data_IF_445550981580
#
_entry.id   IF_445550981580
#
_cell.length_a   1.000
_cell.length_b   1.000
_cell.length_c   1.000
_cell.angle_alpha   90.00
_cell.angle_beta   90.00
_cell.angle_gamma   90.00
#
_symmetry.space_group_name_H-M   'P 1'
#
loop_
_entity.id
_entity.type
_entity.pdbx_description
1 polymer ?
#
# COMPACT_ATOMS: atom_id res chain seq x y z
N UNK A 1 -27.75 48.63 -40.91
CA UNK A 1 -28.31 48.76 -39.84
C UNK A 1 -28.21 47.17 -39.45
N UNK A 2 -27.02 46.38 -39.07
CA UNK A 2 -26.75 45.59 -38.32
C UNK A 2 -27.57 44.23 -38.91
N UNK A 3 -27.37 43.17 -39.55
CA UNK A 3 -27.31 41.49 -39.77
C UNK A 3 -27.34 40.96 -38.35
N UNK A 4 -27.90 40.34 -37.93
CA UNK A 4 -28.30 39.64 -36.60
C UNK A 4 -28.03 37.86 -37.41
N UNK A 5 -27.13 37.19 -36.94
CA UNK A 5 -27.46 35.66 -37.07
C UNK A 5 -28.25 35.44 -36.10
N UNK A 6 -29.31 34.29 -36.26
CA UNK A 6 -29.77 33.53 -35.73
C UNK A 6 -28.93 32.91 -34.36
N UNK A 7 -28.60 33.04 -33.33
CA UNK A 7 -28.48 32.45 -32.18
C UNK A 7 -28.47 30.41 -32.15
N UNK A 8 -27.26 29.80 -32.48
CA UNK A 8 -27.31 28.32 -32.17
C UNK A 8 -27.64 28.02 -30.95
N UNK A 9 -29.00 28.03 -30.41
CA UNK A 9 -29.19 27.35 -29.40
C UNK A 9 -29.14 25.68 -29.20
N UNK A 10 -28.13 25.25 -28.49
CA UNK A 10 -28.18 24.28 -28.02
C UNK A 10 -28.61 23.43 -27.65
N UNK A 11 -29.25 22.43 -28.11
CA UNK A 11 -30.52 21.70 -27.50
C UNK A 11 -29.30 20.70 -26.46
N UNK A 12 -29.64 21.28 -24.97
CA UNK A 12 -28.70 20.63 -23.94
C UNK A 12 -29.10 19.08 -23.84
N UNK A 13 -30.51 18.67 -24.74
CA UNK A 13 -30.96 16.77 -24.85
C UNK A 13 -30.41 16.65 -25.48
N UNK A 14 -29.60 16.83 -26.56
CA UNK A 14 -29.11 16.01 -27.85
C UNK A 14 -27.45 15.74 -27.31
N UNK A 15 -27.11 16.66 -26.28
CA UNK A 15 -25.98 16.99 -25.57
C UNK A 15 -25.89 15.25 -24.59
N UNK A 16 -26.86 15.22 -23.86
CA UNK A 16 -27.33 14.47 -22.80
C UNK A 16 -27.29 12.58 -23.52
N UNK A 17 -27.24 12.40 -24.80
CA UNK A 17 -27.27 11.05 -24.94
C UNK A 17 -26.39 10.57 -26.17
N UNK A 18 -25.13 11.10 -25.84
CA UNK A 18 -23.72 10.69 -26.09
C UNK A 18 -22.86 10.42 -24.88
N UNK A 19 -23.44 10.58 -23.70
CA UNK A 19 -22.50 10.45 -22.86
C UNK A 19 -23.32 10.59 -21.10
N UNK A 20 -23.46 8.98 -21.14
CA UNK A 20 -24.41 8.52 -20.01
C UNK A 20 -24.28 8.86 -18.84
N UNK A 21 -24.35 9.90 -18.38
CA UNK A 21 -25.06 9.91 -16.73
C UNK A 21 -25.94 10.24 -16.28
N UNK A 22 -26.44 9.06 -15.90
CA UNK A 22 -27.97 8.94 -14.99
C UNK A 22 -27.40 9.65 -13.85
N UNK A 23 -27.46 10.35 -12.64
CA UNK A 23 -26.99 10.45 -11.17
C UNK A 23 -28.68 9.79 -10.69
N UNK A 24 -28.39 8.99 -10.04
CA UNK A 24 -29.51 8.35 -8.70
C UNK A 24 -28.49 8.08 -7.71
N UNK A 25 -28.49 8.27 -6.14
CA UNK A 25 -27.73 7.41 -5.06
C UNK A 25 -26.46 6.46 -5.43
N UNK A 26 -25.41 6.96 -4.87
CA UNK A 26 -24.48 6.25 -3.66
C UNK A 26 -23.70 4.90 -4.85
N UNK A 27 -22.01 4.99 -4.66
CA UNK A 27 -21.67 4.56 -4.64
C UNK A 27 -21.72 3.67 -6.24
N UNK A 28 -20.29 4.68 -7.38
CA UNK A 28 -19.35 4.29 -8.45
C UNK A 28 -17.98 3.72 -7.78
N UNK A 29 -18.63 2.53 -7.26
CA UNK A 29 -16.93 1.65 -6.95
C UNK A 29 -15.80 1.30 -8.40
N UNK A 30 -14.77 2.17 -8.09
CA UNK A 30 -14.11 2.61 -9.16
C UNK A 30 -13.47 0.62 -8.76
N UNK A 31 -13.51 -0.04 -9.76
CA UNK A 31 -13.00 -1.10 -9.65
C UNK A 31 -11.49 -1.44 -10.71
N UNK A 32 -10.87 -0.61 -9.72
CA UNK A 32 -9.77 -0.79 -10.09
C UNK A 32 -8.75 -1.13 -9.31
N UNK A 33 -8.73 -2.54 -9.17
CA UNK A 33 -8.14 -3.65 -7.77
C UNK A 33 -6.72 -3.10 -7.98
N UNK A 34 -5.96 -2.11 -7.20
CA UNK A 34 -4.39 -2.12 -7.01
C UNK A 34 -3.93 -3.61 -7.18
N UNK A 35 -3.70 -4.07 -8.24
CA UNK A 35 -2.94 -5.44 -7.05
C UNK A 35 -1.27 -4.75 -7.49
N UNK A 36 -0.69 -4.26 -6.28
CA UNK A 36 0.92 -4.47 -6.74
C UNK A 36 0.89 -5.99 -6.36
N UNK A 37 2.23 -6.14 -6.87
CA UNK A 37 2.61 -7.90 -6.93
C UNK A 37 3.14 -8.25 -5.11
N UNK A 38 3.03 -7.44 -4.41
CA UNK A 38 3.29 -7.58 -3.10
C UNK A 38 2.19 -7.47 -2.10
N UNK A 39 0.99 -6.51 -2.03
CA UNK A 39 -0.08 -6.67 -1.28
C UNK A 39 -1.35 -6.25 -2.17
N UNK A 40 -2.50 -6.65 -1.54
CA UNK A 40 -3.64 -6.34 -2.44
C UNK A 40 -4.78 -5.65 -1.21
N UNK A 41 -5.58 -4.76 -1.97
CA UNK A 41 -6.96 -4.21 -0.88
C UNK A 41 -7.95 -5.73 -0.97
N UNK A 42 -8.63 -6.00 -0.30
CA UNK A 42 -10.09 -7.01 -0.64
C UNK A 42 -10.77 -6.06 0.40
N UNK A 43 -11.93 -6.08 -0.39
CA UNK A 43 -13.39 -4.93 0.06
C UNK A 43 -14.02 -6.50 0.58
N UNK A 44 -14.58 -5.81 2.22
CA UNK A 44 -14.81 -6.64 3.62
C UNK A 44 -16.08 -5.92 4.43
N UNK A 45 -16.91 -6.71 4.89
CA UNK A 45 -17.51 -6.07 5.73
C UNK A 45 -18.09 -7.08 6.55
N UNK A 46 -18.92 -6.05 7.88
CA UNK A 46 -19.14 -6.89 9.36
C UNK A 46 -18.13 -7.54 9.85
N UNK A 47 -17.57 -7.40 9.95
CA UNK A 47 -16.21 -8.68 10.84
C UNK A 47 -15.61 -9.39 10.08
N UNK A 48 -16.03 -9.30 8.64
CA UNK A 48 -15.62 -10.42 7.26
C UNK A 48 -13.89 -10.08 8.05
N UNK A 49 -12.65 -10.79 7.37
CA UNK A 49 -11.77 -10.87 6.97
C UNK A 49 -11.12 -11.90 6.17
N UNK A 50 -10.66 -11.71 4.96
CA UNK A 50 -10.00 -12.20 4.40
C UNK A 50 -8.64 -13.27 4.84
N UNK A 51 -8.33 -14.42 4.12
CA UNK A 51 -7.08 -15.45 4.14
C UNK A 51 -5.91 -14.20 4.11
N UNK A 52 -5.09 -14.40 4.36
CA UNK A 52 -3.32 -13.70 4.31
C UNK A 52 -3.82 -12.23 4.97
N UNK A 53 -4.86 -11.63 5.79
CA UNK A 53 -4.91 -10.21 6.52
C UNK A 53 -3.51 -9.82 7.25
N UNK A 54 -2.98 -8.75 6.71
CA UNK A 54 -2.01 -8.46 7.69
C UNK A 54 -2.58 -8.44 9.11
N UNK A 55 -2.44 -9.10 10.04
CA UNK A 55 -2.40 -8.99 11.36
C UNK A 55 -1.79 -8.11 12.19
N UNK A 56 -1.96 -7.10 12.84
CA UNK A 56 -1.49 -6.01 13.50
C UNK A 56 -1.24 -6.30 15.16
N UNK A 57 -2.39 -6.44 15.56
CA UNK A 57 -1.64 -7.36 16.90
C UNK A 57 -3.39 -7.72 17.70
N UNK A 58 -3.25 -7.31 19.06
CA UNK A 58 -4.60 -8.18 19.79
C UNK A 58 -4.70 -7.08 20.56
N UNK A 59 -6.63 -6.84 20.26
CA UNK A 59 -7.17 -5.94 21.08
C UNK A 59 -7.07 -6.48 22.80
N UNK A 60 -7.71 -5.56 23.87
CA UNK A 60 -7.71 -5.60 24.85
C UNK A 60 -9.37 -7.11 25.31
N UNK A 61 -10.13 -7.48 24.28
CA UNK A 61 -10.87 -8.40 24.39
C UNK A 61 -10.13 -9.53 24.13
N UNK A 62 -8.83 -9.63 23.66
CA UNK A 62 -8.28 -11.05 23.09
C UNK A 62 -8.19 -11.00 21.67
N UNK A 63 -9.26 -10.25 21.39
CA UNK A 63 -9.58 -10.33 19.60
C UNK A 63 -8.25 -10.02 18.56
N UNK A 64 -8.45 -10.66 17.43
CA UNK A 64 -6.88 -10.31 16.61
C UNK A 64 -7.61 -8.66 15.93
N UNK A 65 -6.06 -7.93 15.57
CA UNK A 65 -6.63 -6.28 14.93
C UNK A 65 -5.84 -6.64 13.73
N UNK A 66 -6.73 -6.18 12.74
CA UNK A 66 -5.86 -6.06 11.63
C UNK A 66 -6.09 -4.51 10.89
N UNK A 67 -5.19 -4.31 9.83
CA UNK A 67 -5.13 -3.07 9.49
C UNK A 67 -5.80 -3.66 8.16
N UNK A 68 -7.17 -2.22 7.88
CA UNK A 68 -7.65 -1.61 6.37
C UNK A 68 -7.46 -0.25 6.18
N UNK A 69 -8.37 0.06 5.60
CA UNK A 69 -8.69 1.54 5.17
C UNK A 69 -10.49 1.51 4.59
N UNK A 70 -10.81 2.56 4.92
CA UNK A 70 -12.27 2.95 4.81
C UNK A 70 -11.92 4.59 4.28
N UNK A 71 -13.68 4.65 3.85
CA UNK A 71 -13.95 6.17 3.98
C UNK A 71 -14.76 6.85 4.71
N UNK A 72 -14.71 8.13 4.74
CA UNK A 72 -15.20 8.87 5.84
C UNK A 72 -14.98 10.61 5.83
N UNK A 73 -15.61 11.54 5.02
CA UNK A 73 -16.11 12.85 4.71
C UNK A 73 -15.19 13.27 3.79
N UNK A 74 -14.82 11.98 2.72
CA UNK A 74 -14.32 12.61 1.61
C UNK A 74 -13.01 11.74 1.37
N UNK A 75 -12.11 11.55 2.87
CA UNK A 75 -10.68 10.90 2.98
C UNK A 75 -10.95 9.61 3.25
N UNK A 76 -9.94 8.72 2.59
CA UNK A 76 -9.87 7.31 2.72
C UNK A 76 -8.49 7.29 3.81
N UNK A 77 -9.15 6.45 4.63
CA UNK A 77 -8.25 6.52 6.17
C UNK A 77 -8.02 4.96 6.77
N UNK A 78 -6.60 4.93 7.11
CA UNK A 78 -6.36 3.94 7.37
C UNK A 78 -6.78 2.78 8.61
N UNK A 79 -7.47 2.00 9.11
CA UNK A 79 -8.22 1.66 9.74
C UNK A 79 -7.97 0.37 11.15
N UNK A 80 -8.55 0.51 12.25
CA UNK A 80 -8.40 -0.90 12.58
C UNK A 80 -10.08 -1.43 12.60
N UNK A 81 -8.60 -2.83 11.84
CA UNK A 81 -10.30 -3.93 12.01
C UNK A 81 -10.00 -4.69 12.85
N UNK A 82 -11.48 -4.66 13.52
CA UNK A 82 -11.59 -5.62 15.04
C UNK A 82 -13.05 -6.43 14.70
N UNK A 83 -12.89 -7.51 14.06
CA UNK A 83 -13.38 -8.58 13.78
C UNK A 83 -14.45 -9.06 14.48
N UNK A 84 -14.55 -9.11 16.16
CA UNK A 84 -15.06 -9.22 17.38
C UNK A 84 -16.24 -8.19 17.77
N UNK A 85 -15.57 -6.94 16.73
CA UNK A 85 -16.76 -5.36 17.05
C UNK A 85 -17.35 -5.46 15.68
N UNK A 86 -17.29 -6.31 14.63
CA UNK A 86 -18.10 -6.79 13.66
C UNK A 86 -17.99 -5.08 12.27
N UNK A 87 -16.62 -4.64 12.59
CA UNK A 87 -16.49 -3.54 11.78
C UNK A 87 -15.29 -3.71 11.79
N UNK A 88 -14.54 -1.80 11.05
CA UNK A 88 -13.53 -1.20 11.29
C UNK A 88 -13.68 0.28 11.78
N UNK A 89 -12.77 0.87 12.37
CA UNK A 89 -12.54 2.24 13.36
C UNK A 89 -11.39 2.69 12.36
N UNK A 90 -12.04 4.38 12.36
CA UNK A 90 -11.08 5.29 11.84
C UNK A 90 -11.40 6.30 12.15
N UNK A 91 -9.96 7.03 13.07
CA UNK A 91 -9.27 8.34 13.59
C UNK A 91 -10.05 9.36 12.95
N UNK A 92 -10.81 10.49 13.48
CA UNK A 92 -11.46 11.62 12.52
C UNK A 92 -12.00 12.74 12.97
N UNK A 93 -11.45 14.01 13.04
CA UNK A 93 -12.35 15.14 13.83
C UNK A 93 -12.32 14.93 15.17
N UNK A 94 -11.47 14.31 16.01
CA UNK A 94 -11.02 14.09 17.57
C UNK A 94 -12.20 12.89 17.85
N UNK A 95 -13.01 11.97 16.98
CA UNK A 95 -13.55 10.76 17.53
C UNK A 95 -13.23 9.66 16.30
N UNK A 96 -13.65 8.42 17.17
CA UNK A 96 -13.28 7.73 16.59
C UNK A 96 -14.87 6.99 16.07
N UNK A 97 -15.04 6.69 14.74
CA UNK A 97 -15.78 6.20 13.73
C UNK A 97 -16.33 4.78 13.24
N UNK A 98 -17.27 4.29 13.69
CA UNK A 98 -17.21 2.83 13.05
C UNK A 98 -17.48 2.76 11.45
N UNK A 99 -16.96 1.64 11.37
CA UNK A 99 -17.49 1.66 9.66
C UNK A 99 -17.56 -0.02 9.47
N UNK A 100 -18.83 -0.22 8.58
CA UNK A 100 -19.56 -1.69 8.65
C UNK A 100 -18.56 -2.25 6.61
N UNK A 101 -18.45 -1.16 6.12
CA UNK A 101 -17.70 -1.47 4.73
C UNK A 101 -16.39 -0.54 4.89
N UNK A 102 -15.63 -1.75 4.47
CA UNK A 102 -13.44 -1.75 4.59
C UNK A 102 -13.15 -2.05 3.53
N UNK A 103 -11.81 -1.78 3.27
CA UNK A 103 -11.03 -2.71 2.65
C UNK A 103 -10.19 -3.11 3.36
N UNK A 104 -9.10 -4.54 3.86
CA UNK A 104 -8.34 -5.10 4.31
C UNK A 104 -7.28 -5.33 3.62
N UNK A 105 -6.46 -5.00 4.35
CA UNK A 105 -4.57 -5.15 3.39
C UNK A 105 -4.37 -6.48 3.55
N UNK A 106 -4.09 -7.32 2.43
CA UNK A 106 -3.94 -8.81 2.53
C UNK A 106 -2.22 -8.76 1.53
N UNK A 107 -1.26 -8.99 2.40
CA UNK A 107 -0.04 -9.13 1.65
C UNK A 107 0.71 -10.48 3.17
N UNK A 108 1.91 -11.17 2.14
CA UNK A 108 2.70 -11.80 2.63
C UNK A 108 3.25 -11.19 3.53
N UNK A 109 3.63 -11.98 4.78
CA UNK A 109 3.97 -11.06 6.18
C UNK A 109 5.30 -10.99 5.89
N UNK A 110 6.39 -11.49 4.85
CA UNK A 110 7.23 -11.85 4.47
C UNK A 110 7.89 -10.15 3.37
N UNK A 111 6.88 -10.11 3.27
CA UNK A 111 6.98 -8.51 2.19
C UNK A 111 6.50 -7.03 2.97
N UNK A 112 5.68 -7.16 3.92
CA UNK A 112 5.80 -6.22 5.38
C UNK A 112 7.05 -5.98 6.59
N UNK A 113 7.16 -4.79 6.77
CA UNK A 113 7.71 -4.82 8.34
C UNK A 113 6.85 -3.52 9.18
N UNK A 114 7.09 -3.22 10.27
CA UNK A 114 7.22 -2.22 11.25
C UNK A 114 8.33 -1.87 11.39
N UNK A 115 8.25 -0.48 11.08
CA UNK A 115 9.64 0.40 11.27
C UNK A 115 9.13 1.53 12.09
N UNK A 116 10.07 1.52 13.57
CA UNK A 116 10.00 2.71 14.16
C UNK A 116 10.31 3.94 13.59
N UNK A 117 9.61 5.13 14.02
CA UNK A 117 9.77 6.38 13.50
C UNK A 117 8.55 7.79 15.03
N UNK A 118 8.50 8.85 14.07
CA UNK A 118 8.00 10.06 14.74
C UNK A 118 8.24 11.45 14.04
N UNK A 119 7.16 11.65 14.74
CA UNK A 119 7.21 13.52 14.61
C UNK A 119 6.74 13.60 13.23
N UNK A 120 5.84 13.01 12.75
CA UNK A 120 5.40 12.91 11.02
C UNK A 120 6.25 12.18 9.75
N UNK A 121 7.47 11.53 10.10
CA UNK A 121 8.10 10.87 9.39
C UNK A 121 7.85 9.61 8.74
N UNK A 122 8.24 9.53 7.81
CA UNK A 122 7.75 7.33 6.96
C UNK A 122 8.85 7.63 6.75
N UNK A 123 9.38 6.45 6.44
CA UNK A 123 10.12 5.63 6.08
C UNK A 123 10.15 5.93 3.98
N UNK A 124 10.89 6.02 3.30
CA UNK A 124 10.85 5.69 1.79
C UNK A 124 10.06 4.86 1.46
N UNK A 125 9.86 3.97 2.27
CA UNK A 125 9.42 2.30 1.95
C UNK A 125 8.15 1.93 2.97
N UNK A 126 7.39 3.11 3.29
CA UNK A 126 6.17 3.59 4.28
C UNK A 126 5.23 2.72 2.60
N UNK A 127 3.72 2.14 3.49
CA UNK A 127 3.10 1.75 2.29
C UNK A 127 2.06 2.75 2.73
N UNK A 128 1.86 3.96 1.70
CA UNK A 128 0.54 4.56 1.39
C UNK A 128 -0.95 4.00 1.55
N UNK A 129 -1.40 4.29 2.72
CA UNK A 129 -2.68 3.48 2.55
C UNK A 129 -3.80 4.36 2.69
N UNK A 130 -3.77 5.61 2.61
CA UNK A 130 -5.12 6.21 2.48
C UNK A 130 -4.55 7.58 1.86
N UNK A 131 -6.01 8.60 2.01
CA UNK A 131 -5.53 9.79 1.18
C UNK A 131 -6.51 10.86 2.17
N UNK A 132 -5.94 12.43 2.23
CA UNK A 132 -6.78 13.02 2.45
C UNK A 132 -8.00 13.69 1.53
N UNK A 133 -8.87 14.08 1.67
CA UNK A 133 -9.34 14.80 0.49
C UNK A 133 -9.14 15.63 -0.67
N UNK A 134 -7.80 16.90 0.04
CA UNK A 134 -7.11 17.52 -0.71
C UNK A 134 -6.31 16.69 -1.49
N UNK A 135 -5.64 15.33 -1.13
CA UNK A 135 -4.83 14.50 -1.92
C UNK A 135 -3.64 14.10 -0.61
N UNK A 136 -3.63 14.52 0.22
CA UNK A 136 -2.19 14.68 1.28
C UNK A 136 -2.73 12.65 1.47
N UNK A 137 -1.16 12.29 1.17
CA UNK A 137 -1.05 10.91 1.84
C UNK A 137 -1.18 10.36 3.08
N UNK A 138 -1.73 9.29 3.58
CA UNK A 138 -1.68 8.82 4.87
C UNK A 138 -1.31 7.51 5.14
N UNK A 139 -0.43 7.26 6.19
CA UNK A 139 0.49 5.98 6.39
C UNK A 139 -0.65 5.43 7.45
N UNK A 140 0.00 3.58 7.42
CA UNK A 140 -0.73 3.33 8.53
C UNK A 140 0.62 3.16 9.80
N UNK A 141 0.14 3.58 10.61
CA UNK A 141 1.08 3.44 11.73
C UNK A 141 0.12 2.43 12.61
N UNK A 142 1.20 1.80 13.79
CA UNK A 142 0.74 1.51 15.01
C UNK A 142 1.62 1.83 16.20
N UNK A 143 0.75 1.63 17.59
CA UNK A 143 1.72 2.13 18.96
C UNK A 143 0.98 1.60 20.03
N UNK A 144 1.85 0.81 20.83
CA UNK A 144 1.60 0.67 22.33
C UNK A 144 0.71 1.12 23.20
N UNK A 145 -1.13 0.72 23.56
CA UNK A 145 -1.69 1.91 23.87
C UNK A 145 -2.78 0.53 24.62
N UNK A 146 -2.87 1.22 26.25
CA UNK A 146 -3.86 0.13 27.20
C UNK A 146 -3.75 -1.38 27.46
N UNK A 147 -2.03 -2.05 26.99
CA UNK A 147 -1.75 -3.17 27.00
C UNK A 147 -1.77 -3.77 25.52
N UNK A 148 -2.64 -3.00 24.70
CA UNK A 148 -2.63 -2.87 22.71
C UNK A 148 -1.81 -2.62 22.11
N UNK A 149 -1.81 -3.39 20.55
CA UNK A 149 -0.83 -2.56 19.67
C UNK A 149 -2.24 -2.37 18.90
N UNK A 150 -2.22 -0.89 18.88
CA UNK A 150 -3.29 -0.05 17.89
C UNK A 150 -2.76 0.32 17.11
N UNK A 151 -3.56 -0.13 15.37
CA UNK A 151 -3.25 0.19 14.02
C UNK A 151 -4.03 2.13 13.80
N UNK A 152 -3.55 2.59 13.42
CA UNK A 152 -4.05 3.74 12.93
C UNK A 152 -3.58 4.86 12.13
N UNK A 153 -4.06 6.30 11.82
CA UNK A 153 -3.65 6.88 10.70
C UNK A 153 -2.09 8.05 11.04
N UNK A 154 -1.77 7.79 10.22
CA UNK A 154 -0.42 8.81 10.57
C UNK A 154 -0.21 9.91 9.25
N UNK A 155 -0.15 11.39 9.84
CA UNK A 155 -1.05 12.47 9.08
C UNK A 155 0.63 13.33 9.02
N UNK A 156 1.37 12.94 8.27
CA UNK A 156 2.78 13.89 7.79
C UNK A 156 2.91 15.14 8.12
N UNK A 157 2.22 15.76 7.78
CA UNK A 157 1.53 17.33 7.77
C UNK A 157 1.56 17.29 9.43
N UNK A 158 0.58 17.02 10.25
CA UNK A 158 0.62 16.83 11.70
C UNK A 158 1.13 16.38 12.88
N UNK A 159 2.06 15.87 11.92
CA UNK A 159 3.45 15.11 12.77
C UNK A 159 3.06 14.13 13.73
N UNK A 160 1.85 13.33 13.38
CA UNK A 160 1.56 12.59 14.25
C UNK A 160 0.98 10.90 14.08
N UNK A 161 0.89 10.07 14.74
CA UNK A 161 0.01 9.12 14.53
C UNK A 161 -1.42 9.40 15.07
N UNK A 162 -2.72 9.07 14.67
CA UNK A 162 -3.65 8.92 15.40
C UNK A 162 -4.13 7.99 15.57
N UNK A 163 -4.72 7.38 16.66
CA UNK A 163 -5.62 6.04 16.35
C UNK A 163 -6.50 5.99 17.29
N UNK A 164 -7.98 5.08 16.95
CA UNK A 164 -9.09 4.84 17.43
C UNK A 164 -8.96 4.18 18.30
N UNK A 165 -9.53 5.05 19.31
CA UNK A 165 -9.54 4.30 20.80
C UNK A 165 -10.86 5.07 21.65
N UNK A 166 -11.59 4.11 22.23
CA UNK A 166 -12.97 4.25 23.16
C UNK A 166 -13.47 5.36 23.00
N UNK A 167 -14.12 5.38 21.35
CA UNK A 167 -14.85 6.68 20.89
C UNK A 167 -14.24 7.46 20.86
N UNK A 168 -12.82 8.03 20.52
CA UNK A 168 -11.69 9.37 20.75
C UNK A 168 -11.04 8.88 19.25
N UNK A 169 -10.19 9.71 19.16
CA UNK A 169 -9.44 9.94 18.20
C UNK A 169 -7.92 10.32 19.07
N UNK A 170 -7.26 9.84 19.74
CA UNK A 170 -5.70 9.69 20.39
C UNK A 170 -4.91 9.71 19.46
N UNK A 171 -3.42 11.11 19.83
CA UNK A 171 -2.44 11.29 18.59
C UNK A 171 -1.18 10.97 19.91
N UNK A 172 -0.19 10.16 18.85
CA UNK A 172 1.04 9.88 18.91
C UNK A 172 1.95 10.55 18.32
N UNK A 173 3.44 10.85 18.93
CA UNK A 173 4.43 11.20 18.52
C UNK A 173 5.59 10.27 18.01
N UNK A 174 5.31 9.17 18.63
CA UNK A 174 6.48 7.58 18.30
C UNK A 174 5.21 6.71 17.96
N UNK A 175 5.67 6.46 17.01
CA UNK A 175 5.08 5.06 16.29
C UNK A 175 5.61 3.91 15.65
N UNK A 176 5.46 2.78 15.39
CA UNK A 176 5.99 2.23 14.14
C UNK A 176 5.23 2.32 13.10
N UNK A 177 5.81 2.30 11.75
CA UNK A 177 4.99 2.58 10.51
C UNK A 177 5.26 1.52 9.66
N UNK A 178 4.47 1.18 8.63
CA UNK A 178 4.13 -0.19 8.26
C UNK A 178 4.89 0.29 6.50
N UNK A 179 5.56 -0.85 6.49
CA UNK A 179 6.95 -0.53 5.18
C UNK A 179 6.69 -1.97 4.17
N UNK A 180 6.89 -1.82 3.32
CA UNK A 180 6.99 -2.61 2.25
C UNK A 180 8.70 -3.23 2.27
N UNK A 181 9.13 -4.77 2.80
CA UNK A 181 10.07 -4.65 2.35
C UNK A 181 10.62 -5.83 1.72
N UNK A 182 9.75 -5.42 0.17
CA UNK A 182 10.22 -5.76 -1.03
C UNK A 182 11.13 -5.53 -1.35
N UNK A 183 12.62 -6.60 -1.31
CA UNK A 183 13.41 -6.86 -2.50
C UNK A 183 13.03 -6.73 -3.50
N UNK A 184 12.24 -6.38 -4.30
CA UNK A 184 11.48 -5.98 -5.49
C UNK A 184 12.59 -5.54 -6.51
N UNK A 185 13.40 -4.58 -5.84
CA UNK A 185 14.14 -3.56 -6.84
C UNK A 185 15.46 -3.93 -7.12
N UNK A 186 16.04 -4.58 -6.23
CA UNK A 186 17.67 -5.40 -6.18
C UNK A 186 17.04 -6.51 -7.10
N UNK A 187 17.63 -5.91 -8.54
CA UNK A 187 18.05 -6.33 -9.23
C UNK A 187 19.12 -6.83 -9.06
N UNK A 188 20.31 -7.76 -8.41
CA UNK A 188 22.05 -7.56 -8.96
C UNK A 188 21.98 -6.85 -10.53
N UNK A 189 22.51 -5.94 -10.81
CA UNK A 189 22.82 -5.48 -11.96
C UNK A 189 24.24 -6.56 -11.91
N UNK A 190 23.38 -7.33 -12.92
CA UNK A 190 24.67 -8.62 -13.48
C UNK A 190 25.86 -7.90 -14.17
N UNK A 191 26.40 -7.01 -13.02
CA UNK A 191 28.19 -6.50 -14.22
C UNK A 191 28.23 -7.94 -15.19
N UNK A 192 28.14 -7.79 -16.52
CA UNK A 192 28.32 -8.88 -17.63
C UNK A 192 29.73 -8.11 -17.67
N UNK A 193 30.64 -7.57 -17.15
CA UNK A 193 32.52 -7.65 -17.36
C UNK A 193 32.53 -9.06 -16.55
N UNK A 194 31.94 -9.60 -15.89
CA UNK A 194 32.87 -10.82 -15.02
C UNK A 194 32.37 -12.16 -16.48
N UNK A 195 31.42 -12.09 -16.83
CA UNK A 195 30.70 -13.54 -17.56
C UNK A 195 32.31 -13.00 -19.28
N UNK A 196 32.30 -12.54 -19.57
CA UNK A 196 33.50 -12.02 -20.71
C UNK A 196 35.10 -12.54 -20.50
N UNK A 197 35.37 -12.32 -18.55
CA UNK A 197 36.25 -12.43 -18.63
C UNK A 197 36.96 -14.00 -17.84
N UNK A 198 35.48 -14.49 -17.63
CA UNK A 198 35.56 -16.14 -17.61
C UNK A 198 35.51 -17.16 -18.64
N UNK A 199 34.89 -16.42 -19.47
CA UNK A 199 35.11 -17.50 -20.66
C UNK A 199 36.12 -16.82 -21.48
N UNK A 200 36.91 -15.88 -21.36
CA UNK A 200 38.49 -15.88 -21.84
C UNK A 200 39.40 -16.30 -20.98
N UNK A 201 39.03 -16.12 -20.02
CA UNK A 201 39.84 -17.36 -18.62
C UNK A 201 40.01 -18.92 -18.81
N UNK A 202 39.26 -19.65 -19.59
CA UNK A 202 38.26 -20.48 -20.20
C UNK A 202 39.15 -20.70 -20.88
N UNK A 203 38.87 -20.06 -22.04
CA UNK A 203 39.49 -20.46 -23.38
C UNK A 203 40.52 -20.48 -23.68
N UNK A 204 41.66 -19.31 -22.70
CA UNK A 204 43.11 -19.48 -22.30
C UNK A 204 43.54 -20.61 -21.78
N UNK A 205 42.84 -20.93 -21.05
CA UNK A 205 43.82 -21.85 -19.89
C UNK A 205 43.35 -23.36 -20.83
N UNK A 206 42.51 -23.41 -21.66
CA UNK A 206 42.09 -25.13 -22.68
C UNK A 206 42.85 -24.89 -23.50
N UNK A 207 43.73 -23.41 -24.01
CA UNK A 207 44.46 -23.69 -25.52
C UNK A 207 45.85 -23.99 -25.12
N UNK A 208 46.08 -23.94 -23.64
CA UNK A 208 47.02 -23.92 -22.92
C UNK A 208 48.14 -25.46 -22.43
N UNK A 209 46.72 -26.11 -22.47
CA UNK A 209 46.63 -27.42 -22.11
C UNK A 209 46.79 -28.16 -23.66
N UNK A 210 45.77 -27.36 -24.19
CA UNK A 210 46.19 -28.53 -25.86
C UNK A 210 47.51 -28.16 -26.30
N UNK A 211 48.39 -27.00 -26.03
CA UNK A 211 49.73 -26.55 -26.62
C UNK A 211 50.82 -27.80 -25.91
N UNK A 212 50.11 -27.70 -24.67
CA UNK A 212 51.13 -28.89 -23.87
C UNK A 212 51.21 -30.57 -24.25
N UNK A 213 49.94 -30.97 -24.46
CA UNK A 213 49.79 -32.28 -25.11
C UNK A 213 50.41 -32.42 -26.90
N UNK A 214 50.51 -31.54 -27.61
CA UNK A 214 51.47 -31.72 -28.97
C UNK A 214 52.77 -31.47 -29.05
N UNK A 215 53.60 -31.53 -27.92
CA UNK A 215 55.07 -31.34 -27.99
C UNK A 215 55.63 -32.75 -27.23
N UNK A 216 54.43 -33.90 -26.71
CA UNK A 216 55.64 -35.35 -26.31
C UNK A 216 55.96 -36.09 -27.51
N UNK A 217 56.35 -35.94 -28.38
CA UNK A 217 56.52 -37.20 -29.32
C UNK A 217 57.57 -37.93 -28.46
N UNK A 218 56.95 -39.27 -28.29
CA UNK A 218 58.18 -40.28 -27.69
C UNK A 218 59.24 -40.70 -28.60
N UNK A 219 60.44 -40.27 -28.08
CA UNK A 219 61.96 -40.85 -28.75
C UNK A 219 61.86 -42.26 -28.72
N UNK A 220 62.33 -43.24 -29.52
CA UNK A 220 63.01 -43.98 -29.48
C UNK A 220 64.26 -44.33 -30.19
#
# INVERSE_FOLDING_TARGET
MIRGLPDAEIDVNEARRRHGLLVADGFRFNRQQERNSTYAWVTSQHGRIPDDAVKVGKDADGGKLYIGRAWHEGDLLPAKVAPRHSGAFVPWGCAEHSKFEYEVLVADSHLVSWVASSNGNVPPQALQIGRTVQGEPLYAGRVAHAGTVTPGKIHPSHGVLYIPWGGKELNFNEYEVLCNNGLGDYSPQINNENTQQRENSQHTQQIFVLSQSKNSTPHY
#
